data_IF_575776180810
#
_entry.id   IF_575776180810
#
_cell.length_a   1.000
_cell.length_b   1.000
_cell.length_c   1.000
_cell.angle_alpha   90.00
_cell.angle_beta   90.00
_cell.angle_gamma   90.00
#
_symmetry.space_group_name_H-M   'P 1'
#
loop_
_entity.id
_entity.type
_entity.pdbx_description
1 polymer ?
#
# COMPACT_ATOMS: atom_id res chain seq x y z
N UNK A 1 -17.25 -75.45 -9.86
CA UNK A 1 -17.69 -74.61 -9.54
C UNK A 1 -16.73 -73.69 -9.76
N UNK A 2 -16.83 -72.55 -10.55
CA UNK A 2 -17.63 -71.89 -11.15
C UNK A 2 -16.34 -71.02 -12.27
N UNK A 3 -16.47 -70.74 -13.12
CA UNK A 3 -16.08 -69.54 -13.73
C UNK A 3 -14.92 -68.41 -13.39
N UNK A 4 -14.02 -68.41 -14.43
CA UNK A 4 -14.18 -67.48 -15.89
C UNK A 4 -13.80 -66.03 -15.73
N UNK A 5 -12.66 -65.40 -16.52
CA UNK A 5 -12.39 -64.27 -17.08
C UNK A 5 -11.89 -63.03 -16.24
N UNK A 6 -10.61 -62.41 -16.62
CA UNK A 6 -9.98 -61.88 -17.95
C UNK A 6 -10.40 -60.10 -17.96
N UNK A 7 -9.87 -59.33 -17.96
CA UNK A 7 -9.52 -57.95 -18.76
C UNK A 7 -10.35 -56.77 -18.35
N UNK A 8 -9.27 -55.74 -17.80
CA UNK A 8 -9.19 -54.57 -18.21
C UNK A 8 -8.38 -53.73 -16.96
N UNK A 9 -6.80 -53.10 -17.27
CA UNK A 9 -6.33 -52.22 -18.43
C UNK A 9 -7.49 -51.07 -18.42
N UNK A 10 -7.54 -50.14 -17.73
CA UNK A 10 -7.71 -48.89 -18.70
C UNK A 10 -7.64 -47.68 -17.48
N UNK A 11 -6.52 -46.88 -17.21
CA UNK A 11 -6.61 -45.33 -17.48
C UNK A 11 -6.62 -44.25 -16.00
N UNK A 12 -5.44 -43.71 -16.01
CA UNK A 12 -5.70 -42.36 -15.81
C UNK A 12 -6.63 -41.78 -14.63
N UNK A 13 -6.23 -41.31 -13.59
CA UNK A 13 -6.20 -39.98 -12.86
C UNK A 13 -5.43 -39.50 -12.36
N UNK A 14 -4.70 -38.55 -12.28
CA UNK A 14 -3.87 -37.63 -11.82
C UNK A 14 -4.03 -37.16 -10.07
N UNK A 15 -3.99 -38.20 -9.36
CA UNK A 15 -4.32 -37.32 -7.86
C UNK A 15 -2.96 -36.23 -7.74
N UNK A 16 -2.98 -35.08 -8.41
CA UNK A 16 -2.28 -33.97 -8.00
C UNK A 16 -2.33 -34.43 -6.46
N UNK A 17 -1.10 -33.89 -5.89
CA UNK A 17 -1.19 -33.34 -4.04
C UNK A 17 -1.97 -31.83 -4.30
N UNK A 18 -3.38 -32.05 -4.09
CA UNK A 18 -3.23 -30.46 -3.37
C UNK A 18 -3.12 -30.44 -2.10
N UNK A 19 -2.16 -29.69 -2.34
CA UNK A 19 -1.06 -29.02 -0.93
C UNK A 19 -2.18 -28.35 -0.51
N UNK A 20 -1.83 -28.35 0.76
CA UNK A 20 -2.78 -27.89 1.89
C UNK A 20 -1.98 -26.55 1.78
N UNK A 21 -2.37 -25.55 1.01
CA UNK A 21 -2.09 -24.06 1.05
C UNK A 21 -2.37 -23.72 2.60
N UNK A 22 -1.26 -23.50 3.13
CA UNK A 22 -0.69 -23.13 4.65
C UNK A 22 -1.57 -21.24 4.83
N UNK A 23 -2.63 -21.56 5.79
CA UNK A 23 -3.80 -20.81 6.31
C UNK A 23 -3.65 -19.71 6.50
N UNK A 24 -2.24 -18.92 5.67
CA UNK A 24 -1.74 -17.55 5.67
C UNK A 24 -0.86 -17.51 4.71
N UNK A 25 -0.71 -17.61 3.90
CA UNK A 25 0.28 -17.95 3.02
C UNK A 25 0.18 -17.20 1.35
N UNK A 26 -0.69 -15.90 1.21
CA UNK A 26 -0.89 -14.83 0.18
C UNK A 26 0.43 -14.37 -0.34
N UNK A 27 0.33 -14.56 -2.28
CA UNK A 27 1.85 -13.46 -2.57
C UNK A 27 1.63 -11.80 -1.74
N UNK A 28 0.32 -11.44 -1.13
CA UNK A 28 0.47 -10.00 -0.15
C UNK A 28 1.14 -10.64 0.93
N UNK A 29 1.35 -11.48 1.31
CA UNK A 29 1.92 -11.27 3.07
C UNK A 29 3.60 -11.28 2.71
N UNK A 30 3.91 -11.86 1.57
CA UNK A 30 5.47 -11.83 0.83
C UNK A 30 5.90 -10.49 0.81
N UNK A 31 4.87 -9.19 0.45
CA UNK A 31 5.35 -7.64 0.28
C UNK A 31 5.61 -7.15 1.19
N UNK A 32 5.43 -7.98 2.63
CA UNK A 32 5.47 -7.11 4.36
C UNK A 32 6.78 -6.45 4.51
N UNK A 33 7.79 -6.73 3.76
CA UNK A 33 9.15 -5.94 4.47
C UNK A 33 9.67 -4.90 3.28
N UNK A 34 8.89 -5.14 2.26
CA UNK A 34 8.90 -4.22 0.68
C UNK A 34 7.74 -3.12 1.60
N UNK A 35 6.94 -2.90 2.30
CA UNK A 35 5.91 -2.35 2.99
C UNK A 35 6.17 -1.39 3.74
N UNK A 36 7.38 -1.76 5.20
CA UNK A 36 8.14 -1.76 5.51
C UNK A 36 8.97 -0.58 4.86
N UNK A 37 9.73 -1.26 4.16
CA UNK A 37 11.08 -0.41 3.53
C UNK A 37 10.46 1.00 2.64
N UNK A 38 9.35 0.69 1.74
CA UNK A 38 8.36 1.89 1.50
C UNK A 38 7.86 2.86 1.80
N UNK A 39 7.70 2.49 3.32
CA UNK A 39 7.00 2.83 4.43
C UNK A 39 7.96 4.06 4.98
N UNK A 40 9.33 3.93 4.96
CA UNK A 40 10.24 4.32 5.34
C UNK A 40 10.85 5.46 4.34
N UNK A 41 10.93 4.88 3.62
CA UNK A 41 11.19 5.86 2.20
C UNK A 41 10.25 6.78 2.49
N UNK A 42 8.49 7.40 2.11
CA UNK A 42 7.88 7.71 2.20
C UNK A 42 7.70 8.94 3.60
N UNK A 43 8.08 8.86 4.64
CA UNK A 43 7.85 9.12 6.17
C UNK A 43 9.28 10.13 5.42
N UNK A 44 10.17 10.15 4.82
CA UNK A 44 11.71 10.82 4.79
C UNK A 44 12.37 10.94 5.90
N UNK A 45 12.44 10.20 6.20
CA UNK A 45 13.74 9.88 8.00
C UNK A 45 15.23 9.92 6.66
N UNK A 46 16.00 9.86 7.35
CA UNK A 46 17.51 10.34 7.00
C UNK A 46 17.72 8.98 6.81
N UNK A 47 17.61 8.52 4.96
CA UNK A 47 17.73 7.55 4.74
C UNK A 47 19.13 6.93 4.09
N UNK A 48 19.58 5.90 4.37
CA UNK A 48 20.87 5.29 3.74
C UNK A 48 21.67 5.61 2.44
N UNK A 49 22.94 5.80 2.42
CA UNK A 49 23.17 6.06 1.03
C UNK A 49 22.94 5.11 -0.14
N UNK A 50 22.62 5.51 -1.09
CA UNK A 50 22.03 4.95 -2.05
C UNK A 50 22.30 3.54 -2.61
N UNK A 51 23.64 3.29 -2.46
CA UNK A 51 24.04 1.79 -3.11
C UNK A 51 23.60 0.56 -1.99
N UNK A 52 23.78 1.20 -0.63
CA UNK A 52 22.88 0.29 0.60
C UNK A 52 21.83 0.00 0.16
N UNK A 53 21.01 1.24 0.18
CA UNK A 53 19.54 1.13 -0.58
C UNK A 53 19.27 0.58 -1.64
N UNK A 54 19.94 0.12 -2.50
CA UNK A 54 20.19 -0.25 -3.91
C UNK A 54 20.25 -2.15 -3.60
N UNK A 55 21.18 -2.37 -2.82
CA UNK A 55 21.80 -3.77 -2.31
C UNK A 55 20.26 -4.37 -1.63
N UNK A 56 19.73 -3.34 -0.83
CA UNK A 56 18.79 -3.66 0.30
C UNK A 56 17.41 -4.19 -0.66
N UNK A 57 16.87 -3.21 -1.63
CA UNK A 57 16.47 -3.60 -2.55
C UNK A 57 16.32 -4.87 -3.28
N UNK A 58 17.67 -5.21 -4.08
CA UNK A 58 17.64 -6.46 -4.51
C UNK A 58 17.98 -7.95 -3.61
N UNK A 59 17.70 -7.60 -2.34
CA UNK A 59 18.08 -8.67 -1.71
C UNK A 59 16.44 -8.64 -1.17
N UNK A 60 15.65 -8.15 -0.71
CA UNK A 60 14.20 -8.06 -0.68
C UNK A 60 13.74 -8.21 -2.29
N UNK A 61 14.36 -8.21 -3.23
CA UNK A 61 13.46 -8.80 -4.55
C UNK A 61 13.85 -10.32 -4.26
N UNK A 62 15.25 -10.49 -4.28
CA UNK A 62 15.58 -11.95 -4.57
C UNK A 62 15.14 -12.69 -3.42
N UNK A 63 14.58 -12.46 -2.20
CA UNK A 63 13.92 -12.87 -1.15
C UNK A 63 12.48 -13.26 -1.46
N UNK A 64 11.82 -11.90 -2.26
CA UNK A 64 9.77 -12.33 -2.77
C UNK A 64 10.03 -13.49 -3.88
N UNK A 65 10.83 -13.12 -4.91
CA UNK A 65 11.26 -14.23 -5.76
C UNK A 65 11.34 -15.73 -5.47
N UNK A 66 12.23 -16.06 -4.36
CA UNK A 66 12.29 -17.58 -3.79
C UNK A 66 10.80 -17.58 -2.68
N UNK A 67 10.79 -17.26 -2.19
CA UNK A 67 9.14 -17.51 -1.35
C UNK A 67 8.10 -17.63 -2.11
N UNK A 68 8.46 -16.72 -3.53
CA UNK A 68 7.30 -17.32 -4.55
C UNK A 68 6.87 -18.65 -5.34
N UNK A 69 8.90 -19.55 -5.01
CA UNK A 69 9.01 -20.38 -5.93
C UNK A 69 8.74 -21.34 -5.04
N UNK A 70 8.81 -21.28 -3.87
CA UNK A 70 8.81 -22.55 -2.42
C UNK A 70 7.22 -22.33 -2.75
N UNK A 71 6.59 -21.37 -2.33
CA UNK A 71 5.26 -21.58 -2.58
C UNK A 71 4.06 -22.38 -3.60
N UNK A 72 5.75 -22.39 -4.60
CA UNK A 72 4.76 -23.41 -6.21
C UNK A 72 3.89 -22.16 -6.55
N UNK A 73 3.95 -20.91 -6.86
CA UNK A 73 3.53 -19.98 -7.62
C UNK A 73 3.43 -19.95 -9.23
N UNK A 74 2.75 -20.46 -10.04
CA UNK A 74 3.26 -20.67 -11.81
C UNK A 74 4.07 -19.58 -12.22
N UNK A 75 4.75 -19.84 -13.35
CA UNK A 75 5.44 -19.14 -13.27
C UNK A 75 5.36 -17.54 -14.18
N UNK A 76 4.37 -17.08 -14.91
CA UNK A 76 3.86 -15.99 -14.82
C UNK A 76 3.18 -15.22 -14.08
N UNK A 77 2.63 -15.70 -12.88
CA UNK A 77 2.02 -15.41 -11.89
C UNK A 77 3.44 -14.76 -10.98
N UNK A 78 4.61 -15.29 -10.95
CA UNK A 78 5.48 -14.96 -10.10
C UNK A 78 6.43 -13.82 -11.02
N UNK A 79 6.47 -13.72 -12.28
CA UNK A 79 6.57 -12.74 -13.25
C UNK A 79 6.21 -11.28 -13.16
N UNK A 80 4.70 -11.50 -12.99
CA UNK A 80 3.82 -10.48 -12.67
C UNK A 80 3.70 -9.87 -11.60
N UNK A 81 4.23 -10.73 -10.29
CA UNK A 81 4.12 -10.15 -8.79
C UNK A 81 5.62 -9.82 -8.77
N UNK A 82 6.93 -10.24 -9.62
CA UNK A 82 8.27 -9.60 -9.02
C UNK A 82 8.14 -7.93 -10.19
N UNK A 83 7.31 -8.24 -11.12
CA UNK A 83 7.47 -6.72 -12.09
C UNK A 83 6.82 -5.65 -10.94
N UNK A 84 5.83 -6.10 -10.33
CA UNK A 84 5.13 -4.83 -9.74
C UNK A 84 5.36 -4.28 -8.58
N UNK A 85 6.39 -5.76 -7.88
CA UNK A 85 7.32 -5.01 -6.72
C UNK A 85 8.76 -4.33 -7.20
N UNK A 86 8.87 -4.45 -8.60
CA UNK A 86 10.27 -3.56 -9.18
C UNK A 86 9.92 -2.56 -9.09
N UNK A 87 8.87 -2.17 -9.93
CA UNK A 87 8.60 -0.96 -10.18
C UNK A 87 7.54 -0.03 -9.06
N UNK A 88 7.44 -0.43 -7.75
CA UNK A 88 7.13 -0.22 -6.48
C UNK A 88 8.01 0.27 -6.08
N UNK A 89 9.45 -0.40 -5.68
CA UNK A 89 10.75 -0.20 -5.27
C UNK A 89 11.17 1.37 -5.86
N UNK A 90 11.41 1.06 -7.18
CA UNK A 90 11.82 2.08 -7.94
C UNK A 90 11.13 3.23 -7.84
N UNK A 91 9.76 3.36 -8.06
CA UNK A 91 8.98 4.71 -7.85
C UNK A 91 9.08 4.73 -6.13
N UNK A 92 9.37 4.10 -5.13
CA UNK A 92 9.30 4.82 -3.85
C UNK A 92 10.54 5.32 -3.72
N UNK A 93 11.64 4.74 -4.24
CA UNK A 93 13.29 5.59 -3.97
C UNK A 93 13.21 6.78 -5.15
N UNK A 94 12.54 7.08 -6.28
CA UNK A 94 12.42 8.30 -6.56
C UNK A 94 11.88 8.98 -5.96
N UNK A 95 10.97 8.78 -5.83
CA UNK A 95 10.21 9.60 -4.56
C UNK A 95 10.22 10.19 -3.73
N UNK A 96 11.35 9.72 -2.58
CA UNK A 96 11.84 9.93 -1.62
C UNK A 96 12.63 11.22 -1.60
N UNK A 97 12.36 11.96 -0.87
CA UNK A 97 12.66 13.54 -0.86
C UNK A 97 14.16 13.43 -0.40
N UNK A 98 14.33 12.60 0.61
CA UNK A 98 15.82 12.97 0.86
C UNK A 98 16.94 11.75 0.78
N UNK A 99 16.34 11.99 -0.67
CA UNK A 99 17.56 10.20 -0.79
C UNK A 99 18.84 11.32 -1.68
N UNK A 100 19.57 10.49 -1.50
CA UNK A 100 20.80 11.47 -1.98
C UNK A 100 21.50 10.34 -3.07
N UNK A 101 22.17 11.43 -4.27
CA UNK A 101 22.48 10.36 -5.69
C UNK A 101 21.29 9.87 -6.23
N UNK A 102 20.10 10.63 -6.35
CA UNK A 102 18.91 9.75 -7.20
C UNK A 102 19.31 9.99 -8.69
N UNK A 103 20.38 10.50 -9.58
CA UNK A 103 21.15 10.72 -10.55
C UNK A 103 21.35 9.72 -11.13
N UNK A 104 21.83 8.64 -9.93
CA UNK A 104 22.73 7.37 -10.37
C UNK A 104 21.66 6.27 -10.38
N UNK A 105 20.16 6.48 -9.04
CA UNK A 105 19.14 5.95 -9.43
C UNK A 105 18.59 5.78 -10.71
N UNK A 106 18.27 6.83 -11.25
CA UNK A 106 17.43 7.32 -12.97
C UNK A 106 18.24 6.33 -13.76
N UNK A 107 20.08 6.68 -13.57
CA UNK A 107 20.01 5.97 -14.90
C UNK A 107 20.19 4.88 -15.20
N UNK A 108 20.30 4.01 -14.04
CA UNK A 108 20.07 2.50 -13.76
C UNK A 108 18.80 2.02 -12.51
N UNK A 109 17.69 2.31 -13.18
CA UNK A 109 16.70 1.89 -12.36
C UNK A 109 16.47 -0.07 -11.93
N UNK A 110 16.01 -0.03 -10.95
CA UNK A 110 15.99 -1.98 -10.90
C UNK A 110 15.31 -2.73 -12.10
N UNK A 111 14.19 -2.12 -12.43
CA UNK A 111 13.41 -2.31 -13.29
C UNK A 111 14.79 -2.29 -14.70
N UNK A 112 15.75 -1.76 -15.16
CA UNK A 112 16.42 -2.00 -16.04
C UNK A 112 17.49 -3.01 -16.28
N UNK A 113 17.84 -2.81 -14.48
CA UNK A 113 18.75 -4.46 -14.17
C UNK A 113 18.28 -5.63 -14.30
N UNK A 114 17.41 -5.43 -13.73
CA UNK A 114 16.52 -7.40 -13.94
C UNK A 114 15.06 -7.38 -15.12
N UNK A 115 14.52 -6.77 -15.66
CA UNK A 115 13.77 -6.93 -16.91
C UNK A 115 14.71 -6.49 -18.30
N UNK A 116 15.72 -6.02 -18.34
CA UNK A 116 15.97 -4.90 -19.72
C UNK A 116 15.23 -3.74 -20.06
N UNK A 117 14.16 -3.56 -18.78
CA UNK A 117 12.88 -2.06 -19.73
C UNK A 117 12.90 -1.06 -18.60
N UNK A 118 11.94 0.08 -18.84
CA UNK A 118 12.10 1.11 -18.08
C UNK A 118 10.40 1.23 -18.26
N UNK A 119 9.81 0.29 -18.02
CA UNK A 119 8.34 0.53 -18.48
C UNK A 119 6.96 -0.13 -17.38
N UNK A 120 8.08 -0.18 -16.01
CA UNK A 120 7.11 -1.16 -15.29
C UNK A 120 5.99 -0.07 -14.93
N UNK A 121 5.82 1.36 -14.84
CA UNK A 121 4.62 1.84 -14.83
C UNK A 121 3.83 1.91 -15.84
N UNK A 122 3.98 1.20 -16.70
CA UNK A 122 3.00 0.96 -17.73
C UNK A 122 2.58 -0.55 -17.50
N UNK A 123 3.90 -1.66 -17.66
CA UNK A 123 3.33 -2.93 -17.81
C UNK A 123 2.32 -3.64 -16.53
N UNK A 124 2.62 -2.89 -15.40
CA UNK A 124 1.51 -3.25 -14.65
C UNK A 124 0.07 -2.85 -14.36
N UNK A 125 0.23 -1.85 -14.67
CA UNK A 125 -2.02 -1.81 -15.49
C UNK A 125 -2.08 -2.50 -16.53
N UNK A 126 -1.32 -2.70 -17.59
CA UNK A 126 -1.78 -3.46 -18.35
C UNK A 126 -1.80 -4.96 -18.27
N UNK A 127 -0.78 -5.67 -17.27
CA UNK A 127 -1.19 -6.88 -16.81
C UNK A 127 -1.89 -6.78 -15.81
N UNK A 128 -2.07 -6.33 -14.93
CA UNK A 128 -3.53 -6.04 -13.64
C UNK A 128 -5.00 -6.06 -14.71
N UNK A 129 -5.10 -5.26 -15.68
CA UNK A 129 -6.47 -5.41 -16.47
C UNK A 129 -6.79 -7.06 -17.84
N UNK A 130 -5.67 -7.89 -17.71
CA UNK A 130 -5.77 -8.63 -18.15
C UNK A 130 -6.09 -9.83 -17.72
N UNK A 131 -5.08 -9.63 -16.18
CA UNK A 131 -5.60 -11.32 -15.25
C UNK A 131 -6.88 -10.65 -14.39
N UNK A 132 -7.16 -9.29 -14.90
CA UNK A 132 -8.96 -8.96 -14.16
C UNK A 132 -9.72 -9.49 -14.96
N UNK A 133 -9.56 -10.00 -16.44
CA UNK A 133 -10.52 -10.50 -17.41
C UNK A 133 -10.01 -11.97 -17.72
N UNK A 134 -9.22 -12.81 -16.82
CA UNK A 134 -9.12 -14.43 -16.54
C UNK A 134 -10.35 -14.80 -15.63
N UNK A 135 -10.90 -15.99 -16.21
CA UNK A 135 -12.05 -16.73 -15.44
C UNK A 135 -11.72 -18.51 -15.66
N UNK A 136 -11.40 -18.87 -13.93
CA UNK A 136 -11.27 -17.86 -12.71
C UNK A 136 -10.28 -16.73 -12.70
N UNK A 137 -10.23 -15.34 -12.02
CA UNK A 137 -8.97 -14.94 -12.32
C UNK A 137 -8.02 -15.29 -10.75
N UNK A 138 -6.99 -15.07 -11.01
CA UNK A 138 -5.91 -15.69 -9.65
C UNK A 138 -5.98 -14.44 -8.71
N UNK A 139 -6.81 -14.85 -7.47
CA UNK A 139 -7.05 -14.03 -6.53
C UNK A 139 -5.57 -13.47 -6.09
N UNK A 140 -4.78 -14.45 -5.50
CA UNK A 140 -3.28 -14.28 -4.73
C UNK A 140 -2.52 -13.11 -5.66
N UNK A 141 -2.80 -13.00 -6.51
CA UNK A 141 -2.07 -12.16 -7.58
C UNK A 141 -2.69 -10.35 -7.56
N UNK A 142 -4.26 -10.77 -7.79
CA UNK A 142 -4.91 -9.49 -7.49
C UNK A 142 -4.63 -8.95 -6.18
N UNK A 143 -4.63 -9.87 -5.28
CA UNK A 143 -4.29 -9.27 -3.54
C UNK A 143 -2.60 -8.46 -3.58
N UNK A 144 -1.99 -9.18 -4.06
CA UNK A 144 -0.95 -8.54 -4.94
C UNK A 144 -0.73 -7.21 -5.15
N UNK A 145 -1.64 -6.86 -6.32
CA UNK A 145 -1.76 -5.87 -6.77
C UNK A 145 -2.40 -4.77 -6.73
N UNK A 146 -3.19 -5.27 -5.24
CA UNK A 146 -3.91 -4.24 -4.45
C UNK A 146 -3.43 -4.04 -3.53
N UNK A 147 -2.21 -5.02 -2.45
CA UNK A 147 -1.21 -4.15 -1.85
C UNK A 147 -0.45 -3.20 -2.58
N UNK A 148 0.35 -3.27 -3.63
CA UNK A 148 1.03 -2.50 -4.72
C UNK A 148 0.74 -1.32 -4.51
N UNK A 149 -0.23 -1.52 -4.97
CA UNK A 149 -1.22 0.21 -5.18
C UNK A 149 -1.63 0.65 -3.89
N UNK A 150 -1.92 0.11 -2.94
CA UNK A 150 -2.10 0.57 -1.80
C UNK A 150 -0.59 1.03 -0.61
N UNK A 151 0.35 0.56 -1.40
CA UNK A 151 1.68 0.89 -1.27
C UNK A 151 2.03 2.57 -1.71
N UNK A 152 1.58 2.82 -2.49
CA UNK A 152 1.37 4.17 -3.11
C UNK A 152 1.96 3.98 -4.69
N UNK A 153 1.99 3.14 -5.26
CA UNK A 153 2.72 2.84 -6.91
C UNK A 153 1.38 3.68 -7.34
N UNK A 154 1.83 4.60 -8.05
CA UNK A 154 1.16 4.93 -9.56
C UNK A 154 1.06 4.94 -10.65
N UNK A 155 2.54 4.32 -11.19
CA UNK A 155 3.01 4.18 -12.55
C UNK A 155 2.71 5.02 -13.38
N UNK A 156 1.90 4.71 -14.70
CA UNK A 156 1.22 5.99 -15.61
C UNK A 156 0.60 7.13 -15.11
N UNK A 157 -0.29 7.16 -14.02
CA UNK A 157 -1.08 7.46 -13.51
C UNK A 157 -0.66 8.93 -12.62
N UNK A 158 0.71 8.65 -12.71
CA UNK A 158 1.46 9.84 -12.07
C UNK A 158 1.85 10.87 -12.99
N UNK A 159 1.46 10.32 -14.23
CA UNK A 159 1.40 11.17 -16.07
C UNK A 159 0.07 11.86 -15.87
N UNK A 160 -0.20 11.11 -16.47
CA UNK A 160 -2.23 10.93 -16.81
C UNK A 160 -2.97 11.33 -15.93
N UNK A 161 -3.30 11.50 -14.47
CA UNK A 161 -3.56 11.89 -13.95
C UNK A 161 -4.01 10.90 -12.48
N UNK A 162 -3.41 11.38 -11.15
CA UNK A 162 -3.56 10.55 -10.44
C UNK A 162 -5.30 10.59 -9.48
N UNK A 163 -6.08 11.73 -10.22
CA UNK A 163 -7.63 11.22 -9.93
C UNK A 163 -8.38 9.87 -10.11
N UNK A 164 -7.66 9.30 -11.09
CA UNK A 164 -8.44 7.62 -11.65
C UNK A 164 -8.01 6.83 -10.95
N UNK A 165 -6.34 6.67 -9.93
CA UNK A 165 -6.15 5.53 -9.48
C UNK A 165 -6.96 5.24 -8.39
N UNK A 166 -7.48 6.17 -7.02
CA UNK A 166 -8.41 6.25 -6.19
C UNK A 166 -9.65 5.26 -6.64
N UNK A 167 -10.67 5.42 -7.73
CA UNK A 167 -11.60 4.72 -8.17
C UNK A 167 -11.13 3.21 -8.62
N UNK A 168 -9.61 3.15 -9.60
CA UNK A 168 -9.11 2.03 -9.85
C UNK A 168 -8.92 0.91 -8.63
N UNK A 169 -8.75 1.75 -7.39
CA UNK A 169 -8.03 1.00 -6.22
C UNK A 169 -9.56 0.22 -5.54
N UNK A 170 -10.49 1.67 -5.58
CA UNK A 170 -11.86 0.68 -5.24
C UNK A 170 -12.36 0.04 -5.68
N UNK A 171 -12.87 -0.11 -7.23
CA UNK A 171 -12.92 -1.42 -7.53
C UNK A 171 -12.39 -2.70 -7.81
N UNK A 172 -11.18 -2.34 -8.06
CA UNK A 172 -10.30 -3.63 -7.39
C UNK A 172 -10.50 -4.52 -6.58
N UNK A 173 -10.80 -3.20 -5.34
CA UNK A 173 -10.61 -4.24 -3.77
C UNK A 173 -12.24 -4.68 -4.01
N UNK A 174 -13.57 -3.89 -4.10
CA UNK A 174 -14.58 -4.55 -4.59
C UNK A 174 -14.58 -6.12 -5.07
N UNK A 175 -13.65 -6.30 -6.43
CA UNK A 175 -13.83 -6.94 -6.89
C UNK A 175 -13.31 -8.17 -6.12
N UNK A 176 -12.08 -8.10 -5.63
CA UNK A 176 -11.65 -8.99 -4.37
C UNK A 176 -12.88 -9.59 -3.14
N UNK A 177 -13.20 -8.28 -2.51
CA UNK A 177 -14.40 -8.82 -1.74
C UNK A 177 -15.55 -9.56 -2.39
N UNK A 178 -15.72 -9.24 -3.65
CA UNK A 178 -17.02 -10.72 -4.27
C UNK A 178 -16.17 -11.92 -4.74
N UNK A 179 -14.95 -12.22 -4.91
CA UNK A 179 -14.20 -13.39 -5.21
C UNK A 179 -13.73 -14.31 -3.93
N UNK A 180 -14.04 -13.43 -2.76
CA UNK A 180 -13.99 -13.77 -1.58
C UNK A 180 -14.98 -14.75 -1.16
N UNK A 181 -15.87 -15.92 -1.82
CA UNK A 181 -16.79 -16.41 -0.79
C UNK A 181 -16.52 -17.75 -0.34
N UNK A 182 -16.80 -17.89 1.18
CA UNK A 182 -16.77 -19.16 2.31
C UNK A 182 -15.28 -19.58 2.21
N UNK A 183 -14.01 -19.45 2.15
CA UNK A 183 -13.15 -20.21 2.35
C UNK A 183 -12.41 -19.30 3.68
N UNK A 184 -13.01 -17.51 4.23
CA UNK A 184 -11.86 -17.33 4.49
C UNK A 184 -12.39 -16.38 5.61
N UNK A 185 -13.80 -16.54 6.18
CA UNK A 185 -14.10 -15.84 7.32
C UNK A 185 -13.38 -15.95 8.52
N UNK A 186 -12.11 -16.55 8.71
CA UNK A 186 -11.74 -17.05 10.26
C UNK A 186 -10.40 -15.69 10.20
N UNK A 187 -10.33 -14.77 9.72
CA UNK A 187 -9.33 -13.66 9.98
C UNK A 187 -9.17 -12.72 9.80
N UNK A 188 -9.91 -12.07 11.09
CA UNK A 188 -9.72 -10.42 10.97
C UNK A 188 -8.42 -10.25 10.96
N UNK A 189 -7.75 -9.50 9.97
CA UNK A 189 -6.52 -8.88 10.41
C UNK A 189 -6.92 -7.22 9.59
N UNK A 190 -6.76 -6.51 10.64
CA UNK A 190 -7.44 -5.04 10.88
C UNK A 190 -6.29 -4.35 9.55
N UNK A 191 -7.47 -3.45 8.90
CA UNK A 191 -7.14 -2.81 8.04
C UNK A 191 -7.62 -1.55 7.77
N UNK A 192 -8.20 -1.18 8.48
CA UNK A 192 -8.41 0.46 8.95
C UNK A 192 -7.88 1.84 8.79
N UNK A 193 -6.85 1.22 9.40
CA UNK A 193 -5.64 2.69 10.03
C UNK A 193 -4.92 3.27 9.14
N UNK A 194 -4.53 3.02 8.02
CA UNK A 194 -3.90 3.77 7.22
C UNK A 194 -4.52 4.62 6.18
N UNK A 195 -5.45 4.53 6.13
CA UNK A 195 -6.45 5.50 4.71
C UNK A 195 -6.93 6.88 5.57
N UNK A 196 -6.58 6.90 7.09
CA UNK A 196 -7.08 8.14 7.56
C UNK A 196 -5.80 8.69 7.85
N UNK A 197 -4.32 8.34 7.84
CA UNK A 197 -3.74 8.86 8.06
C UNK A 197 -3.21 10.31 7.31
N UNK A 198 -3.31 9.10 5.65
CA UNK A 198 -3.00 10.07 4.56
C UNK A 198 -4.19 11.02 4.15
N UNK A 199 -5.40 11.28 4.78
CA UNK A 199 -6.15 12.04 4.86
C UNK A 199 -6.22 13.18 5.47
N UNK A 200 -5.37 12.83 6.79
CA UNK A 200 -4.64 13.94 8.07
C UNK A 200 -3.38 14.42 7.47
N UNK A 201 -2.40 13.67 6.49
CA UNK A 201 -1.62 14.71 5.76
C UNK A 201 -1.95 15.27 4.48
N UNK A 202 -3.17 15.64 4.01
CA UNK A 202 -3.58 16.05 3.23
C UNK A 202 -4.30 17.78 3.78
N UNK A 203 -4.82 17.63 5.49
CA UNK A 203 -4.51 18.87 6.32
C UNK A 203 -3.66 19.61 6.04
N UNK A 204 -3.15 20.26 4.91
CA UNK A 204 -1.99 21.33 5.39
C UNK A 204 -1.62 21.61 6.49
N UNK A 205 -0.30 22.12 7.14
CA UNK A 205 -0.18 22.32 8.48
C UNK A 205 -0.76 23.67 9.01
N UNK A 206 -1.05 24.57 7.81
CA UNK A 206 -1.66 25.77 8.20
C UNK A 206 -3.01 25.67 8.72
N UNK A 207 -3.79 24.36 8.54
CA UNK A 207 -5.01 24.38 9.00
C UNK A 207 -4.99 23.90 10.73
N UNK A 208 -4.18 23.58 10.76
CA UNK A 208 -3.68 23.30 12.65
C UNK A 208 -3.58 24.60 13.19
N UNK A 209 -2.20 25.26 12.63
CA UNK A 209 -1.85 26.64 12.86
C UNK A 209 -2.72 27.40 13.45
N UNK A 210 -4.36 27.74 12.41
CA UNK A 210 -5.52 28.52 12.01
C UNK A 210 -6.48 28.38 13.13
N UNK A 211 -6.91 26.55 13.51
CA UNK A 211 -7.43 26.16 14.32
C UNK A 211 -6.99 26.85 15.43
N UNK A 212 -5.54 26.58 16.03
CA UNK A 212 -5.23 26.60 17.33
C UNK A 212 -4.68 28.28 17.41
N UNK A 213 -5.01 29.98 16.17
CA UNK A 213 -5.15 30.70 16.73
C UNK A 213 -6.45 31.35 16.45
N UNK A 214 -7.97 30.13 16.03
CA UNK A 214 -9.04 30.89 16.46
C UNK A 214 -9.65 30.51 17.95
N UNK A 215 -8.98 29.32 18.58
CA UNK A 215 -8.88 29.10 19.91
C UNK A 215 -8.57 29.92 20.52
N UNK A 216 -7.26 30.36 20.22
CA UNK A 216 -6.60 31.47 21.47
C UNK A 216 -7.45 32.51 21.14
N UNK A 217 -7.88 33.07 20.03
CA UNK A 217 -8.86 34.32 20.41
C UNK A 217 -9.95 34.52 20.73
N UNK A 218 -10.24 33.01 21.07
CA UNK A 218 -12.08 32.67 21.42
C UNK A 218 -11.47 32.82 23.11
N UNK A 219 -10.71 32.41 23.27
CA UNK A 219 -10.42 32.36 25.05
C UNK A 219 -9.85 34.01 25.47
N UNK A 220 -9.24 34.70 24.93
CA UNK A 220 -8.84 35.90 24.56
C UNK A 220 -10.15 36.68 25.26
N UNK A 221 -11.28 36.56 24.02
CA UNK A 221 -12.06 37.22 23.76
C UNK A 221 -13.10 37.15 25.10
N UNK A 222 -13.33 35.69 25.57
CA UNK A 222 -13.98 35.42 26.51
C UNK A 222 -13.35 35.91 27.67
N UNK A 223 -12.18 35.76 28.43
CA UNK A 223 -11.34 36.60 29.27
C UNK A 223 -11.55 37.99 29.26
N UNK A 224 -11.51 38.73 28.46
CA UNK A 224 -11.21 40.09 28.22
C UNK A 224 -13.14 40.52 28.37
N UNK A 225 -14.24 39.61 27.87
CA UNK A 225 -15.36 39.87 28.19
C UNK A 225 -15.90 39.76 30.00
N UNK A 226 -14.66 38.69 30.86
CA UNK A 226 -15.13 38.36 31.95
C UNK A 226 -14.30 39.59 32.34
N UNK A 227 -13.23 40.20 32.60
CA UNK A 227 -12.38 41.38 33.03
C UNK A 227 -13.48 42.53 33.14
N UNK A 228 -13.59 42.92 32.25
CA UNK A 228 -14.81 43.90 31.88
C UNK A 228 -16.33 43.65 33.04
N UNK A 229 -16.87 42.50 32.99
CA UNK A 229 -18.06 42.41 34.00
C UNK A 229 -17.42 43.21 35.36
N UNK A 230 -16.13 42.76 36.07
CA UNK A 230 -16.08 42.41 37.03
C UNK A 230 -15.30 43.81 37.38
N UNK A 231 -14.83 44.94 36.23
CA UNK A 231 -14.40 46.48 36.56
C UNK A 231 -15.91 46.91 36.37
N UNK A 232 -16.49 46.49 35.56
CA UNK A 232 -18.43 47.64 36.01
C UNK A 232 -18.76 47.33 37.12
N UNK A 233 -18.79 46.00 37.82
CA UNK A 233 -19.55 45.96 39.19
C UNK A 233 -18.37 46.56 39.79
N UNK A 234 -17.05 46.76 39.99
CA UNK A 234 -16.02 47.38 40.94
C UNK A 234 -16.91 48.96 40.85
N UNK A 235 -16.17 49.67 40.32
CA UNK A 235 -16.60 51.03 39.57
C UNK A 235 -18.41 51.41 40.24
N UNK A 236 -19.36 50.36 39.82
CA UNK A 236 -20.40 50.34 40.61
C UNK A 236 -20.74 50.29 41.65
N UNK A 237 -19.79 49.49 42.71
CA UNK A 237 -19.71 49.72 43.64
C UNK A 237 -19.02 50.33 44.66
N UNK A 238 -18.30 51.79 43.97
CA UNK A 238 -17.09 52.88 44.46
C UNK A 238 -17.77 53.23 44.76
N UNK A 239 -18.30 54.04 45.77
CA UNK A 239 -18.78 54.86 46.81
C UNK A 239 -18.36 56.39 46.29
N UNK A 240 -19.54 57.05 45.92
CA UNK A 240 -19.03 58.30 45.31
C UNK A 240 -18.15 59.20 46.31
N UNK A 241 -17.16 59.58 46.16
CA UNK A 241 -16.41 60.85 46.83
C UNK A 241 -17.10 62.45 46.67
N UNK A 242 -17.80 62.52 47.57
CA UNK A 242 -18.26 63.65 47.43
C UNK A 242 -17.67 64.93 48.00
N UNK A 243 -17.60 66.24 47.24
CA UNK A 243 -16.05 67.18 47.27
C UNK A 243 -16.64 67.81 48.99
#
# INVERSE_FOLDING_TARGET
MTTISSLNNIQLMDAQPVASRVAGGGIRDLLRDTALLVSMLTQGGNTEPVGQLRQRCVQLMATFSAALEQRGFAADVREDAQYAQCGLLDEAVLRCPSIKDRSSWEAHPLQVERFGKLDAGDHVFDRLAERLRETPPNVDLLECYAAVLGLGFMGRYAREGEAKLPTLRTTLNARLENLRPAVARTFIADRTGRRVADWFYRLSPWGIAGLGCIVAALVYLIWGQALDAQLAHLVSSAPAIKP
#
